data_IF_570820969918
#
_entry.id   IF_570820969918
#
_cell.length_a   1.000
_cell.length_b   1.000
_cell.length_c   1.000
_cell.angle_alpha   90.00
_cell.angle_beta   90.00
_cell.angle_gamma   90.00
#
_symmetry.space_group_name_H-M   'P 1'
#
loop_
_entity.id
_entity.type
_entity.pdbx_description
1 polymer ?
#
# COMPACT_ATOMS: atom_id res chain seq x y z
N UNK A 1 -14.27 2.43 10.47
CA UNK A 1 -14.19 2.88 8.75
C UNK A 1 -13.61 1.85 8.08
N UNK A 2 -13.64 1.71 7.05
CA UNK A 2 -12.65 0.84 6.44
C UNK A 2 -11.21 1.74 5.70
N UNK A 3 -10.13 1.18 5.81
CA UNK A 3 -9.11 1.88 5.11
C UNK A 3 -9.39 1.83 3.52
N UNK A 4 -9.41 2.91 2.97
CA UNK A 4 -9.38 3.02 1.18
C UNK A 4 -7.77 3.26 1.33
N UNK A 5 -7.58 1.85 -0.30
CA UNK A 5 -6.52 1.95 -0.51
C UNK A 5 -6.60 2.06 -2.55
N UNK A 6 -5.57 2.83 -2.85
CA UNK A 6 -5.74 3.08 -4.07
C UNK A 6 -4.24 2.12 -4.81
N UNK A 7 -4.79 1.91 -6.12
CA UNK A 7 -3.92 1.25 -6.82
C UNK A 7 -4.16 1.93 -8.28
N UNK A 8 -3.28 1.64 -9.64
CA UNK A 8 -3.08 2.21 -10.36
C UNK A 8 -1.78 2.16 -10.75
N UNK A 9 -1.77 2.57 -12.30
CA UNK A 9 -0.44 2.29 -12.96
C UNK A 9 0.89 3.50 -12.16
N UNK A 10 2.03 3.26 -12.48
CA UNK A 10 3.06 4.42 -11.91
C UNK A 10 2.97 5.53 -12.38
N UNK A 11 3.00 6.85 -11.81
CA UNK A 11 2.50 8.12 -12.64
C UNK A 11 0.87 8.68 -12.41
N UNK A 12 0.49 7.69 -12.63
CA UNK A 12 -1.26 7.98 -12.72
C UNK A 12 -1.68 8.81 -11.32
N UNK A 13 -0.75 9.59 -10.48
CA UNK A 13 -1.17 10.24 -9.53
C UNK A 13 -1.48 9.65 -7.86
N UNK A 14 -1.10 8.91 -7.76
CA UNK A 14 -1.94 7.80 -6.43
C UNK A 14 -1.13 8.40 -5.44
N UNK A 15 -0.06 8.60 -5.09
CA UNK A 15 0.47 9.47 -3.77
C UNK A 15 -0.33 11.42 -3.84
N UNK A 16 -0.51 11.80 -4.89
CA UNK A 16 -1.15 12.80 -4.92
C UNK A 16 -2.29 13.03 -4.58
N UNK A 17 -2.85 12.10 -5.14
CA UNK A 17 -4.43 11.81 -5.19
C UNK A 17 -4.60 11.40 -3.45
N UNK A 18 -4.21 10.50 -2.69
CA UNK A 18 -3.94 9.79 -1.69
C UNK A 18 -4.00 10.22 -0.70
N UNK A 19 -2.73 11.31 -0.93
CA UNK A 19 -2.62 12.36 0.37
C UNK A 19 -4.05 13.21 0.78
N UNK A 20 -3.95 14.41 -0.76
CA UNK A 20 -5.29 14.98 -0.73
C UNK A 20 -6.96 14.47 -0.32
N UNK A 21 -7.24 13.04 -0.59
CA UNK A 21 -8.08 12.23 0.25
C UNK A 21 -8.12 11.85 1.46
N UNK A 22 -7.18 11.60 1.96
CA UNK A 22 -6.66 11.84 3.53
C UNK A 22 -6.55 12.97 4.19
N UNK A 23 -6.21 14.04 3.25
CA UNK A 23 -6.38 15.33 4.75
C UNK A 23 -7.92 15.60 4.05
N UNK A 24 -9.01 15.38 3.11
CA UNK A 24 -10.69 15.39 2.96
C UNK A 24 -11.55 14.75 3.91
N UNK A 25 -10.01 13.79 4.14
CA UNK A 25 -11.24 12.75 5.12
C UNK A 25 -10.77 12.54 6.65
N UNK A 26 -9.85 13.24 6.69
CA UNK A 26 -9.03 13.37 8.12
C UNK A 26 -8.33 12.12 8.39
N UNK A 27 -7.73 11.53 7.82
CA UNK A 27 -6.92 9.93 7.57
C UNK A 27 -5.62 10.17 7.76
N UNK A 28 -4.96 9.20 8.19
CA UNK A 28 -3.42 8.72 7.70
C UNK A 28 -3.30 8.49 6.42
N UNK A 29 -2.38 8.81 5.91
CA UNK A 29 -2.06 8.41 4.25
C UNK A 29 -1.07 7.73 4.76
N UNK A 30 -0.76 6.76 3.67
CA UNK A 30 0.72 5.63 3.81
C UNK A 30 0.80 5.57 2.31
N UNK A 31 2.06 5.38 1.93
CA UNK A 31 2.42 4.73 1.02
C UNK A 31 2.97 3.93 0.92
N UNK A 32 2.55 2.51 0.43
CA UNK A 32 3.19 1.22 1.08
C UNK A 32 4.68 1.37 0.28
N UNK A 33 5.22 1.59 -0.47
CA UNK A 33 6.70 1.49 -0.94
C UNK A 33 7.47 1.97 -0.33
N UNK A 34 6.69 3.26 0.46
CA UNK A 34 7.62 4.28 1.38
C UNK A 34 7.91 3.13 2.50
N UNK A 35 6.77 2.61 2.65
CA UNK A 35 6.50 2.06 4.10
C UNK A 35 7.78 1.09 4.03
N UNK A 36 7.76 0.12 2.79
CA UNK A 36 8.87 -1.12 2.66
C UNK A 36 10.32 -0.30 2.94
N UNK A 37 10.20 0.70 2.24
CA UNK A 37 11.98 1.13 2.25
C UNK A 37 12.20 1.70 4.06
N UNK A 38 11.12 2.26 4.79
CA UNK A 38 11.64 2.83 6.05
C UNK A 38 11.42 1.11 6.72
N UNK A 39 10.85 0.45 6.58
CA UNK A 39 11.04 -1.01 7.67
C UNK A 39 11.61 -1.60 7.18
N UNK A 40 12.58 -1.93 5.98
CA UNK A 40 13.84 -2.50 5.61
C UNK A 40 15.23 -1.38 6.26
N UNK A 41 15.22 -0.48 6.22
CA UNK A 41 15.93 0.86 5.57
C UNK A 41 16.84 0.57 4.27
N UNK A 42 16.24 -0.09 2.87
CA UNK A 42 17.21 -0.36 1.98
C UNK A 42 15.75 0.46 1.13
N UNK A 43 16.50 1.21 0.30
CA UNK A 43 15.40 1.33 -1.34
C UNK A 43 14.88 0.08 -2.22
N UNK A 44 13.81 -0.12 -2.66
CA UNK A 44 13.41 -0.75 -3.43
C UNK A 44 14.00 -1.59 -4.65
N UNK A 45 15.25 -0.75 -5.56
CA UNK A 45 16.18 -1.38 -6.39
C UNK A 45 17.34 -2.37 -5.22
N UNK A 46 17.16 -2.23 -3.97
CA UNK A 46 18.44 -2.69 -3.10
C UNK A 46 17.60 -3.97 -2.89
N UNK A 47 16.70 -3.90 -2.57
CA UNK A 47 15.58 -4.96 -2.45
C UNK A 47 15.66 -5.83 -3.42
N UNK A 48 15.25 -5.56 -4.21
CA UNK A 48 15.27 -6.36 -5.57
C UNK A 48 16.50 -7.04 -5.65
N UNK A 49 17.95 -6.02 -5.83
CA UNK A 49 19.25 -6.33 -6.11
C UNK A 49 19.66 -7.79 -4.97
N UNK A 50 19.02 -7.70 -3.70
CA UNK A 50 19.53 -8.13 -2.73
C UNK A 50 18.78 -9.74 -2.71
N UNK A 51 17.69 -9.18 -2.17
CA UNK A 51 16.35 -10.35 -2.40
C UNK A 51 15.52 -10.90 -3.68
N UNK A 52 15.74 -10.31 -4.66
CA UNK A 52 15.34 -10.79 -5.80
C UNK A 52 13.95 -10.64 -5.97
N UNK A 53 13.15 -10.88 -6.48
CA UNK A 53 11.19 -10.52 -6.48
C UNK A 53 10.76 -11.12 -5.57
N UNK A 54 10.81 -12.64 -5.44
CA UNK A 54 10.11 -13.40 -4.66
C UNK A 54 10.52 -12.74 -3.08
N UNK A 55 11.52 -12.35 -2.78
CA UNK A 55 12.16 -11.84 -1.35
C UNK A 55 11.29 -10.38 -1.11
N UNK A 56 11.47 -9.18 -2.27
CA UNK A 56 10.82 -8.38 -2.49
C UNK A 56 8.56 -8.62 -2.13
N UNK A 57 8.18 -9.76 -2.71
CA UNK A 57 7.21 -9.68 -2.30
C UNK A 57 7.06 -10.55 -0.92
N UNK A 58 7.54 -11.02 -0.69
CA UNK A 58 7.58 -11.62 0.52
C UNK A 58 7.74 -10.58 1.52
N UNK A 59 8.44 -9.63 2.26
CA UNK A 59 8.36 -8.39 2.27
C UNK A 59 6.94 -7.11 2.36
N UNK A 60 6.78 -6.66 1.02
CA UNK A 60 5.41 -6.37 0.59
C UNK A 60 4.13 -7.15 1.02
N UNK A 61 4.06 -8.25 1.43
CA UNK A 61 2.82 -9.50 2.11
C UNK A 61 2.90 -9.01 3.64
N UNK A 62 3.95 -8.71 4.06
CA UNK A 62 4.02 -9.01 5.38
C UNK A 62 3.98 -7.18 5.76
N UNK A 63 4.57 -6.47 5.27
CA UNK A 63 4.07 -4.74 5.40
C UNK A 63 2.62 -4.63 5.37
N UNK A 64 2.14 -4.93 4.17
CA UNK A 64 0.76 -4.68 3.97
C UNK A 64 -0.49 -5.36 5.14
N UNK A 65 -0.04 -6.62 5.57
CA UNK A 65 -0.63 -7.02 6.77
C UNK A 65 -0.62 -6.59 7.71
N UNK A 66 0.74 -5.71 8.35
CA UNK A 66 1.18 -4.91 9.21
C UNK A 66 0.47 -3.79 9.30
N UNK A 67 0.03 -2.92 7.90
CA UNK A 67 -0.58 -1.65 7.72
C UNK A 67 -2.09 -1.63 7.63
N UNK A 68 -2.72 -3.27 7.79
CA UNK A 68 -3.97 -3.29 7.51
C UNK A 68 -4.37 -3.39 8.92
N UNK A 69 -3.47 -4.49 9.76
CA UNK A 69 -3.84 -4.70 10.99
C UNK A 69 -4.20 -3.51 12.20
N UNK A 70 -3.31 -2.60 11.59
CA UNK A 70 -3.02 -1.15 12.49
C UNK A 70 -3.96 -0.62 12.22
N UNK A 71 -4.87 -0.40 10.59
CA UNK A 71 -5.66 0.66 10.11
C UNK A 71 -6.88 -0.44 10.77
N UNK A 72 -7.54 -1.49 11.00
CA UNK A 72 -8.30 -1.57 11.21
C UNK A 72 -8.67 -1.86 12.69
N UNK A 73 -7.50 -0.73 13.41
CA UNK A 73 -8.17 -0.77 15.10
C UNK A 73 -8.25 0.66 14.66
N UNK A 74 -8.10 1.83 14.12
CA UNK A 74 -8.66 3.16 14.01
C UNK A 74 -9.44 3.14 13.62
N UNK A 75 -10.29 3.97 14.46
CA UNK A 75 -11.74 5.06 14.14
C UNK A 75 -11.89 5.17 12.67
N UNK A 76 -11.11 5.78 12.17
CA UNK A 76 -11.14 6.29 11.06
C UNK A 76 -10.58 5.75 10.01
N UNK A 77 -9.51 4.74 10.23
CA UNK A 77 -8.84 3.68 9.13
C UNK A 77 -7.79 4.69 8.63
N UNK A 78 -7.37 4.32 7.34
CA UNK A 78 -6.48 4.79 6.51
C UNK A 78 -6.57 5.37 5.12
N UNK A 79 -5.66 5.69 4.77
CA UNK A 79 -5.53 6.09 3.09
C UNK A 79 -4.38 5.21 2.53
N UNK A 80 -4.26 4.28 1.84
CA UNK A 80 -3.10 3.50 1.59
C UNK A 80 -2.81 3.97 -0.24
N UNK A 81 -1.95 4.22 -0.33
CA UNK A 81 -1.10 3.95 -1.54
C UNK A 81 -0.56 2.79 -2.00
N UNK A 82 -1.25 1.90 -3.05
CA UNK A 82 -0.69 0.44 -3.74
C UNK A 82 0.85 0.42 -4.52
N UNK A 83 1.40 -0.09 -4.52
CA UNK A 83 2.70 -0.18 -5.14
C UNK A 83 1.87 -0.97 -6.81
N UNK A 84 3.04 -0.73 -7.94
CA UNK A 84 2.37 -1.25 -9.29
C UNK A 84 1.94 -2.10 -9.08
N UNK A 85 2.72 -3.77 -8.84
CA UNK A 85 2.55 -4.77 -8.99
C UNK A 85 2.09 -5.26 -7.31
N UNK A 86 1.04 -5.00 -6.32
CA UNK A 86 0.97 -5.19 -5.55
C UNK A 86 -0.15 -6.34 -5.22
N UNK A 87 -1.51 -5.79 -6.40
CA UNK A 87 -2.26 -6.54 -6.47
C UNK A 87 -1.85 -7.84 -7.60
N UNK A 88 -1.16 -8.17 -8.00
CA UNK A 88 -0.82 -9.06 -8.97
C UNK A 88 -0.88 -10.49 -7.87
N UNK A 89 -0.46 -9.94 -6.76
CA UNK A 89 0.00 -11.49 -5.96
C UNK A 89 -1.59 -11.36 -5.47
N UNK A 90 -2.51 -12.90 -5.23
CA UNK A 90 -3.75 -13.18 -5.15
C UNK A 90 -3.28 -12.94 -3.49
N UNK A 91 -2.77 -13.59 -3.32
CA UNK A 91 -3.26 -13.37 -1.65
C UNK A 91 -3.38 -11.64 -1.10
N UNK A 92 -2.24 -10.76 -1.74
CA UNK A 92 -2.75 -9.38 -1.62
C UNK A 92 -3.68 -9.05 -2.06
N UNK A 93 -4.69 -9.31 -3.26
CA UNK A 93 -5.28 -8.75 -3.81
C UNK A 93 -6.60 -9.50 -3.15
N UNK A 94 -6.57 -10.09 -2.32
CA UNK A 94 -7.36 -11.57 -1.50
C UNK A 94 -7.71 -10.39 -0.45
N UNK A 95 -6.56 -9.59 0.35
CA UNK A 95 -6.22 -9.36 1.56
C UNK A 95 -7.02 -7.67 1.88
N UNK A 96 -6.95 -7.19 0.48
CA UNK A 96 -6.71 -5.61 0.03
C UNK A 96 -8.48 -6.08 -0.14
N UNK A 97 -9.01 -6.93 -0.73
CA UNK A 97 -10.92 -6.78 -1.19
C UNK A 97 -11.07 -6.95 0.10
N UNK A 98 -11.04 -7.98 1.09
CA UNK A 98 -11.39 -8.23 2.33
C UNK A 98 -11.24 -7.07 3.51
N UNK A 99 -10.48 -6.39 3.50
CA UNK A 99 -10.11 -5.27 4.33
C UNK A 99 -10.33 -3.96 4.30
N UNK A 100 -10.12 -3.40 2.55
CA UNK A 100 -10.32 -2.32 2.43
C UNK A 100 -11.51 -1.83 1.23
N UNK A 101 -11.92 -0.87 0.79
CA UNK A 101 -12.68 -0.16 -0.29
C UNK A 101 -11.34 0.05 -1.28
N UNK A 102 -11.48 -0.74 -2.50
CA UNK A 102 -10.27 -0.77 -3.44
C UNK A 102 -10.62 0.69 -4.50
N UNK A 103 -9.98 1.90 -4.66
CA UNK A 103 -10.03 2.50 -5.97
C UNK A 103 -9.39 2.97 -6.57
N UNK A 104 -9.39 2.14 -8.20
CA UNK A 104 -8.85 1.72 -8.99
C UNK A 104 -8.62 3.34 -9.96
N UNK A 105 -7.49 3.63 -9.88
CA UNK A 105 -7.07 5.32 -10.06
C UNK A 105 -6.23 4.40 -12.30
N UNK A 106 -7.16 5.55 -13.02
CA UNK A 106 -6.56 5.60 -14.26
C UNK A 106 -5.69 6.39 -14.47
N UNK A 107 -4.48 6.28 -15.63
CA UNK A 107 -3.55 7.20 -15.71
C UNK A 107 -4.58 8.38 -17.46
#
# INVERSE_FOLDING_TARGET
>A
MKTISLSGFMGCGKTSAGKELARLLGREFIDLDTYIEQHTGKSIPEIFSGAGEAGFRQIEKECLAEILSHGCRRDNGLVLALGGGTLVSPENAALIHDMTICIYLRA
#
